data_IF_148534978802
#
_entry.id   IF_148534978802
#
_cell.length_a   1.000
_cell.length_b   1.000
_cell.length_c   1.000
_cell.angle_alpha   90.00
_cell.angle_beta   90.00
_cell.angle_gamma   90.00
#
_symmetry.space_group_name_H-M   'P 1'
#
loop_
_entity.id
_entity.type
_entity.pdbx_description
1 polymer ?
#
# COMPACT_ATOMS: atom_id res chain seq x y z
N UNK A 1 19.50 4.19 13.77
CA UNK A 1 20.72 3.11 13.26
C UNK A 1 21.79 3.86 13.96
N UNK A 2 22.10 3.10 14.68
CA UNK A 2 23.51 3.42 15.37
C UNK A 2 24.78 3.68 14.67
N UNK A 3 25.53 4.82 14.65
CA UNK A 3 26.65 5.14 13.94
C UNK A 3 28.21 4.22 14.55
N UNK A 4 27.58 3.12 15.44
CA UNK A 4 28.32 2.21 15.70
C UNK A 4 28.43 1.07 14.79
N UNK A 5 30.50 1.17 14.46
CA UNK A 5 30.79 -0.13 13.62
C UNK A 5 31.54 -1.38 14.20
N UNK A 6 31.81 -2.58 14.19
CA UNK A 6 32.52 -3.99 14.96
C UNK A 6 33.80 -3.66 13.86
N UNK A 7 34.79 -3.32 14.77
CA UNK A 7 36.20 -3.90 14.35
C UNK A 7 36.68 -4.47 15.32
N UNK A 8 37.35 -5.49 14.67
CA UNK A 8 38.05 -6.44 15.79
C UNK A 8 37.55 -7.12 16.99
N UNK A 9 36.15 -7.56 16.92
CA UNK A 9 34.57 -7.49 17.45
C UNK A 9 34.54 -6.60 18.89
N UNK A 10 35.55 -5.47 18.71
CA UNK A 10 34.78 -4.18 19.27
C UNK A 10 33.56 -3.23 18.76
N UNK A 11 32.45 -2.80 19.45
CA UNK A 11 32.16 -1.73 18.97
C UNK A 11 32.54 -0.30 19.02
N UNK A 12 32.95 0.48 18.03
CA UNK A 12 33.44 1.70 17.92
C UNK A 12 31.75 2.61 17.21
N UNK A 13 31.62 3.42 18.14
CA UNK A 13 31.00 4.93 17.40
C UNK A 13 31.80 5.76 16.83
N UNK A 14 31.60 5.91 15.08
CA UNK A 14 31.98 6.80 14.59
C UNK A 14 31.36 8.29 14.48
N UNK A 15 31.83 9.10 14.62
CA UNK A 15 31.27 10.09 14.54
C UNK A 15 31.82 10.82 12.92
N UNK A 16 30.79 11.39 11.87
CA UNK A 16 30.70 11.40 10.91
C UNK A 16 31.82 12.92 11.06
N UNK A 17 31.86 14.16 11.79
CA UNK A 17 32.20 15.26 11.52
C UNK A 17 33.66 15.07 12.08
N UNK A 18 33.86 13.91 13.05
CA UNK A 18 35.39 14.27 13.40
C UNK A 18 36.03 13.24 12.48
N UNK A 19 35.28 12.12 11.80
CA UNK A 19 35.93 11.24 10.42
C UNK A 19 36.17 12.03 9.39
N UNK A 20 35.52 12.94 9.23
CA UNK A 20 35.60 14.25 8.02
C UNK A 20 36.53 15.42 8.70
N UNK A 21 37.02 15.35 9.37
CA UNK A 21 37.81 16.79 10.46
C UNK A 21 39.27 15.83 9.92
N UNK A 22 39.44 14.49 10.72
CA UNK A 22 40.95 13.95 10.29
C UNK A 22 41.20 13.60 9.07
N UNK A 23 40.46 12.93 8.27
CA UNK A 23 40.27 13.35 6.70
C UNK A 23 41.25 14.67 5.71
N UNK A 24 40.44 15.47 6.39
CA UNK A 24 40.88 16.91 5.86
C UNK A 24 42.65 17.23 6.25
N UNK A 25 42.20 17.23 7.77
CA UNK A 25 43.82 17.55 8.28
C UNK A 25 44.64 16.45 8.45
N UNK A 26 44.40 15.03 7.64
CA UNK A 26 45.64 13.75 7.72
C UNK A 26 46.23 14.32 6.27
N UNK A 27 45.21 14.63 5.18
CA UNK A 27 45.90 14.66 3.82
C UNK A 27 46.48 15.89 3.46
N UNK A 28 47.50 16.26 2.82
CA UNK A 28 47.92 17.12 2.21
C UNK A 28 47.71 17.55 0.99
N UNK A 29 47.61 16.88 -0.14
CA UNK A 29 47.49 17.03 -1.33
C UNK A 29 46.28 16.65 -1.57
N UNK A 30 45.01 17.44 -2.95
CA UNK A 30 43.94 16.88 -3.34
C UNK A 30 43.86 15.78 -3.69
N UNK A 31 45.15 15.18 -4.37
CA UNK A 31 45.01 14.05 -4.82
C UNK A 31 44.82 12.64 -3.86
N UNK A 32 45.28 12.84 -2.50
CA UNK A 32 44.44 12.12 -1.28
C UNK A 32 43.85 12.45 -1.22
N UNK A 33 43.19 13.76 -0.76
CA UNK A 33 42.23 13.93 -0.29
C UNK A 33 40.90 12.89 -1.24
N UNK A 34 40.98 13.29 -2.42
CA UNK A 34 40.25 12.51 -3.89
C UNK A 34 40.12 10.97 -3.79
N UNK A 35 41.17 10.55 -3.29
CA UNK A 35 41.48 8.99 -2.88
C UNK A 35 40.75 8.46 -1.49
N UNK A 36 40.70 9.22 -0.46
CA UNK A 36 39.84 9.07 0.76
C UNK A 36 38.70 9.52 0.13
N UNK A 37 37.93 10.02 -0.71
CA UNK A 37 36.41 10.08 -0.88
C UNK A 37 36.23 9.26 -2.41
N UNK A 38 36.75 7.94 -2.28
CA UNK A 38 36.93 7.22 -3.31
C UNK A 38 35.28 6.43 -3.04
N UNK A 39 35.36 5.97 -1.50
CA UNK A 39 35.03 5.05 -0.73
C UNK A 39 33.96 6.28 0.44
N UNK A 40 32.35 5.60 0.21
CA UNK A 40 31.32 6.65 1.14
C UNK A 40 31.73 6.57 2.68
N UNK A 41 31.88 7.47 3.28
CA UNK A 41 32.23 8.08 4.05
C UNK A 41 31.33 7.75 5.15
N UNK A 42 29.79 7.27 4.94
CA UNK A 42 28.71 6.97 5.62
C UNK A 42 28.42 5.83 6.44
N UNK A 43 28.13 4.94 7.64
CA UNK A 43 28.30 3.76 7.88
C UNK A 43 27.17 3.12 6.96
N UNK A 44 26.39 3.79 5.81
CA UNK A 44 25.27 3.24 5.21
C UNK A 44 25.53 3.56 3.51
N UNK A 45 24.97 3.32 2.48
CA UNK A 45 24.95 4.07 1.52
C UNK A 45 23.61 4.83 1.39
N UNK A 46 24.38 5.91 1.47
CA UNK A 46 23.24 7.53 1.55
C UNK A 46 22.67 7.57 0.22
N UNK A 47 22.82 7.05 -1.10
CA UNK A 47 22.34 6.50 -2.21
C UNK A 47 20.57 5.83 -2.19
N UNK A 48 20.89 4.94 -1.10
CA UNK A 48 19.85 3.32 -0.57
C UNK A 48 19.35 3.85 1.03
N UNK A 49 19.81 5.12 1.57
CA UNK A 49 19.34 5.53 2.82
C UNK A 49 18.99 6.55 2.89
N UNK A 50 18.28 7.25 3.76
CA UNK A 50 17.63 8.71 4.29
C UNK A 50 17.39 8.66 5.22
N UNK A 51 17.80 9.09 6.62
CA UNK A 51 17.87 9.19 7.80
C UNK A 51 17.68 7.76 8.57
N UNK A 52 18.98 6.81 8.24
CA UNK A 52 18.93 5.41 8.55
C UNK A 52 17.41 4.75 7.94
N UNK A 53 16.86 4.81 7.01
CA UNK A 53 15.81 3.85 6.45
C UNK A 53 15.96 3.91 5.06
N UNK A 54 15.47 2.98 4.44
CA UNK A 54 15.44 2.71 2.97
C UNK A 54 15.08 4.04 2.40
N UNK A 55 15.62 4.56 1.21
CA UNK A 55 15.75 6.13 0.55
C UNK A 55 14.20 5.74 -0.47
N UNK A 56 12.88 6.77 0.09
CA UNK A 56 12.18 5.96 -0.55
C UNK A 56 11.72 6.80 -2.08
N UNK A 57 11.04 5.77 -3.03
CA UNK A 57 11.40 6.31 -4.23
C UNK A 57 10.06 7.08 -4.17
N UNK A 58 9.45 8.07 -5.63
CA UNK A 58 9.08 9.20 -5.81
C UNK A 58 7.92 8.66 -6.72
N UNK A 59 6.98 7.70 -6.07
CA UNK A 59 6.41 7.39 -6.68
C UNK A 59 5.37 7.97 -7.36
N UNK A 60 5.18 9.07 -6.90
CA UNK A 60 3.92 10.34 -7.38
C UNK A 60 4.58 10.85 -8.60
N UNK A 61 5.72 10.89 -9.06
CA UNK A 61 6.31 11.33 -10.33
C UNK A 61 5.55 9.98 -11.67
N UNK A 62 6.21 9.11 -10.90
CA UNK A 62 5.44 7.87 -12.40
C UNK A 62 4.01 8.20 -12.30
N UNK A 63 3.18 8.28 -11.30
CA UNK A 63 1.68 8.32 -11.60
C UNK A 63 1.34 9.66 -12.32
N UNK A 64 2.19 10.97 -12.25
CA UNK A 64 1.96 11.68 -12.73
C UNK A 64 2.32 11.74 -14.59
N UNK A 65 3.13 10.73 -14.67
CA UNK A 65 3.59 10.68 -15.96
C UNK A 65 2.78 9.61 -16.70
N UNK A 66 2.03 8.52 -16.22
CA UNK A 66 1.13 7.89 -16.61
C UNK A 66 -0.43 8.42 -16.48
N UNK A 67 -0.36 9.32 -15.56
CA UNK A 67 -1.70 10.81 -16.29
C UNK A 67 -1.52 11.19 -17.07
N UNK A 68 -0.61 11.45 -17.80
CA UNK A 68 -0.92 12.03 -19.04
C UNK A 68 -0.91 11.06 -20.61
N UNK A 69 -0.79 9.73 -20.10
CA UNK A 69 -1.42 8.93 -20.69
C UNK A 69 -2.59 8.28 -20.72
N UNK A 70 -3.54 8.82 -19.96
CA UNK A 70 -5.55 9.14 -20.06
C UNK A 70 -5.80 9.58 -20.76
N UNK A 71 -6.76 8.26 -21.73
CA UNK A 71 -7.89 8.49 -23.04
C UNK A 71 -9.03 8.60 -21.84
N UNK A 72 -9.63 10.06 -21.18
CA UNK A 72 -10.57 9.80 -20.80
C UNK A 72 -11.75 9.73 -21.52
N UNK A 73 -12.08 8.22 -20.84
CA UNK A 73 -13.37 7.62 -21.55
C UNK A 73 -14.85 7.65 -20.68
N UNK A 74 -16.06 8.20 -20.43
CA UNK A 74 -16.38 7.88 -19.27
C UNK A 74 -16.41 6.30 -18.70
N UNK A 75 -17.70 5.86 -18.10
CA UNK A 75 -17.32 4.56 -16.46
C UNK A 75 -17.88 3.59 -17.29
N UNK A 76 -17.13 3.11 -17.47
CA UNK A 76 -17.10 1.48 -17.83
C UNK A 76 -17.62 0.28 -17.06
N UNK A 77 -18.17 0.64 -15.57
CA UNK A 77 -19.04 0.16 -14.41
C UNK A 77 -20.24 0.22 -15.08
N UNK A 78 -21.10 -0.83 -16.27
CA UNK A 78 -22.02 -1.28 -16.54
C UNK A 78 -22.63 -2.11 -16.30
N UNK A 79 -24.04 -2.82 -16.35
CA UNK A 79 -24.56 -3.99 -15.97
C UNK A 79 -23.71 -5.26 -16.38
N UNK A 80 -23.13 -5.41 -17.54
CA UNK A 80 -21.57 -6.55 -16.93
C UNK A 80 -20.14 -6.72 -17.18
N UNK A 81 -19.65 -5.26 -16.20
CA UNK A 81 -18.30 -5.83 -15.79
C UNK A 81 -18.59 -6.13 -14.38
N UNK A 82 -16.73 -6.85 -14.09
CA UNK A 82 -16.46 -7.67 -13.46
C UNK A 82 -15.44 -6.68 -12.29
N UNK A 83 -15.93 -6.67 -11.08
CA UNK A 83 -14.57 -5.48 -10.54
C UNK A 83 -14.16 -6.36 -9.65
N UNK A 84 -12.55 -5.57 -9.62
CA UNK A 84 -12.11 -6.58 -8.52
C UNK A 84 -11.73 -5.45 -7.65
N UNK A 85 -12.08 -5.09 -6.40
CA UNK A 85 -11.70 -4.47 -5.60
C UNK A 85 -10.67 -4.21 -4.50
N UNK A 86 -9.52 -3.54 -4.53
CA UNK A 86 -8.78 -3.39 -3.36
C UNK A 86 -9.19 -3.14 -2.44
N UNK A 87 -9.15 -4.36 -0.95
CA UNK A 87 -9.51 -4.44 0.03
C UNK A 87 -9.08 -2.88 0.73
N UNK A 88 -7.96 -2.87 0.70
CA UNK A 88 -6.70 -1.58 1.07
C UNK A 88 -7.39 -0.39 1.16
N UNK A 89 -7.88 -0.08 -0.01
CA UNK A 89 -8.39 1.12 -0.65
C UNK A 89 -9.78 1.31 0.00
N UNK A 90 -10.40 0.22 -0.04
CA UNK A 90 -11.86 -0.28 0.54
C UNK A 90 -11.96 0.32 2.23
N UNK A 91 -11.18 -0.33 2.91
CA UNK A 91 -11.20 0.36 4.17
C UNK A 91 -10.74 1.67 4.47
N UNK A 92 -10.53 2.76 3.58
CA UNK A 92 -10.37 4.09 4.02
C UNK A 92 -11.43 4.77 2.74
N UNK A 93 -12.25 4.23 1.78
CA UNK A 93 -13.04 5.09 1.17
C UNK A 93 -14.53 5.21 2.41
N UNK A 94 -14.93 4.06 2.69
CA UNK A 94 -16.07 4.26 3.49
C UNK A 94 -16.00 4.43 4.46
N UNK A 95 -16.48 6.00 4.86
CA UNK A 95 -16.31 6.77 5.77
C UNK A 95 -17.38 6.71 7.36
N UNK A 96 -16.54 5.99 8.29
CA UNK A 96 -17.58 5.65 9.53
C UNK A 96 -18.68 6.63 10.04
N UNK A 97 -19.98 7.04 9.84
CA UNK A 97 -20.70 7.62 10.18
C UNK A 97 -20.77 7.83 11.71
N UNK A 98 -20.64 8.25 12.57
CA UNK A 98 -20.51 8.08 14.16
C UNK A 98 -21.74 9.20 14.48
N UNK A 99 -22.59 8.63 16.19
CA UNK A 99 -22.58 7.45 16.61
C UNK A 99 -22.78 6.37 15.47
N UNK A 100 -22.22 5.00 15.78
CA UNK A 100 -22.80 4.21 15.01
C UNK A 100 -22.14 2.61 15.90
N UNK A 101 -23.15 1.88 15.48
CA UNK A 101 -22.36 0.34 15.94
C UNK A 101 -21.78 -0.46 14.63
N UNK A 102 -20.90 -1.36 15.05
CA UNK A 102 -20.16 -2.14 14.01
C UNK A 102 -20.97 -2.84 12.86
N UNK A 103 -22.03 -3.28 13.25
CA UNK A 103 -22.99 -3.90 12.48
C UNK A 103 -23.19 -2.98 11.70
N UNK A 104 -23.56 -2.03 11.84
CA UNK A 104 -24.03 -0.87 10.77
C UNK A 104 -23.16 -0.30 9.86
N UNK A 105 -21.68 -0.28 10.48
CA UNK A 105 -20.51 0.14 9.63
C UNK A 105 -20.86 -1.22 8.73
N UNK A 106 -20.43 -2.62 8.87
CA UNK A 106 -20.06 -3.61 8.15
C UNK A 106 -21.30 -3.83 6.96
N UNK A 107 -22.67 -2.84 7.35
CA UNK A 107 -23.88 -2.65 6.27
C UNK A 107 -23.25 -1.76 5.58
N UNK A 108 -22.75 -0.26 6.14
CA UNK A 108 -22.28 0.74 4.83
C UNK A 108 -20.81 0.09 3.95
N UNK A 109 -20.23 -0.56 4.29
CA UNK A 109 -19.55 -1.71 3.21
C UNK A 109 -19.98 -1.92 2.13
N UNK A 110 -21.55 -3.01 2.46
CA UNK A 110 -21.86 -3.44 1.57
C UNK A 110 -22.84 -2.99 0.55
N UNK A 111 -23.45 -2.16 1.34
CA UNK A 111 -24.20 -0.55 0.54
C UNK A 111 -23.21 -0.16 -0.51
N UNK A 112 -21.84 0.13 0.16
CA UNK A 112 -21.06 0.73 -0.62
C UNK A 112 -20.16 0.25 -2.03
N UNK A 113 -20.49 -1.38 -2.08
CA UNK A 113 -19.47 -1.93 -2.61
C UNK A 113 -21.11 -2.23 -3.65
N UNK A 114 -22.23 -2.89 -3.55
CA UNK A 114 -23.77 -3.64 -4.07
C UNK A 114 -23.52 -1.74 -5.02
N UNK A 115 -23.88 -0.81 -4.62
CA UNK A 115 -24.21 0.44 -5.25
C UNK A 115 -23.59 0.89 -6.31
N UNK A 116 -21.94 1.03 -5.89
CA UNK A 116 -20.80 1.41 -6.55
C UNK A 116 -20.47 0.63 -7.40
N UNK A 117 -19.92 -0.92 -7.48
CA UNK A 117 -19.02 -1.66 -8.38
C UNK A 117 -20.78 -2.79 -8.81
N UNK A 118 -21.82 -3.00 -7.96
CA UNK A 118 -22.16 -4.02 -8.21
C UNK A 118 -21.80 -5.29 -7.53
N UNK A 119 -23.16 -6.23 -6.86
CA UNK A 119 -22.73 -7.48 -6.85
C UNK A 119 -21.38 -8.41 -7.52
N UNK A 120 -21.14 -8.09 -8.93
CA UNK A 120 -20.51 -9.13 -9.95
C UNK A 120 -18.72 -8.34 -9.20
N UNK A 121 -18.51 -8.85 -8.33
CA UNK A 121 -17.14 -8.22 -7.85
C UNK A 121 -16.30 -9.00 -7.05
N UNK A 122 -15.22 -8.70 -6.60
CA UNK A 122 -14.41 -9.74 -5.78
C UNK A 122 -13.58 -8.74 -4.71
N UNK A 123 -13.66 -8.71 -3.79
CA UNK A 123 -12.85 -7.41 -2.69
C UNK A 123 -11.60 -8.48 -2.63
N UNK A 124 -10.28 -7.99 -2.71
CA UNK A 124 -9.17 -8.23 -2.13
C UNK A 124 -8.24 -7.84 -1.05
N UNK A 125 -8.43 -8.47 0.16
CA UNK A 125 -8.12 -8.02 1.43
C UNK A 125 -5.99 -8.41 1.91
N UNK A 126 -5.18 -7.46 2.13
CA UNK A 126 -4.08 -7.54 2.89
C UNK A 126 -4.21 -8.74 4.16
N UNK A 127 -3.00 -9.87 4.32
CA UNK A 127 -3.03 -10.62 5.38
C UNK A 127 -2.40 -9.95 6.30
N UNK A 128 -2.29 -10.80 7.48
CA UNK A 128 -1.05 -10.26 8.63
C UNK A 128 -1.00 -11.65 9.47
N UNK A 129 -0.14 -12.76 8.84
CA UNK A 129 0.19 -13.62 9.18
C UNK A 129 1.86 -13.10 10.00
N UNK A 130 1.96 -13.67 11.06
CA UNK A 130 3.35 -12.95 11.48
C UNK A 130 4.48 -14.14 11.53
N UNK A 131 4.13 -14.87 10.91
CA UNK A 131 4.99 -16.02 11.39
C UNK A 131 6.60 -15.81 10.74
N UNK A 132 6.59 -14.75 9.55
CA UNK A 132 7.67 -14.44 9.07
C UNK A 132 8.15 -13.37 8.91
N UNK A 133 9.13 -12.55 9.09
CA UNK A 133 9.06 -11.27 9.09
C UNK A 133 9.68 -10.68 7.61
N UNK A 134 9.01 -9.92 7.34
CA UNK A 134 9.04 -9.32 5.69
C UNK A 134 10.03 -7.69 6.04
N UNK A 135 10.49 -7.10 5.18
CA UNK A 135 11.07 -5.77 4.95
C UNK A 135 9.87 -4.95 5.03
N UNK A 136 9.21 -5.11 4.84
CA UNK A 136 7.63 -3.83 4.70
C UNK A 136 7.64 -4.19 6.50
N UNK A 137 7.48 -4.99 7.30
CA UNK A 137 6.96 -5.00 8.52
C UNK A 137 7.56 -4.08 9.13
N UNK A 138 8.81 -3.98 9.18
CA UNK A 138 9.26 -2.52 10.20
C UNK A 138 8.64 -1.18 10.21
N UNK A 139 8.10 -1.22 8.39
CA UNK A 139 7.65 -0.14 8.03
C UNK A 139 5.86 -0.03 8.74
N UNK A 140 5.70 -1.20 8.60
CA UNK A 140 4.23 -1.12 8.88
C UNK A 140 4.34 -1.32 10.28
N UNK A 141 5.24 -1.50 11.48
CA UNK A 141 5.19 -1.28 13.47
C UNK A 141 5.56 -0.06 13.16
N UNK A 142 6.36 1.10 12.24
CA UNK A 142 6.46 2.39 12.47
C UNK A 142 4.61 3.35 12.66
N UNK A 143 4.26 2.44 11.20
CA UNK A 143 3.10 3.27 11.48
C UNK A 143 2.35 3.04 12.58
N UNK A 144 2.33 1.72 12.97
CA UNK A 144 1.10 1.74 14.11
C UNK A 144 1.39 1.82 15.41
N UNK A 145 2.45 2.45 15.89
CA UNK A 145 2.82 2.96 17.53
C UNK A 145 2.20 3.89 18.28
N UNK A 146 0.45 4.25 17.94
CA UNK A 146 0.05 5.40 18.63
C UNK A 146 -1.24 4.76 19.02
N UNK A 147 -1.78 3.69 18.33
CA UNK A 147 -3.46 3.58 18.79
C UNK A 147 -3.78 2.11 19.93
N UNK A 148 -4.26 2.50 20.49
CA UNK A 148 -5.13 1.83 21.56
C UNK A 148 -5.62 0.82 20.54
N UNK A 149 -5.31 -0.93 21.74
CA UNK A 149 -6.74 -1.92 21.04
C UNK A 149 -7.58 -1.39 21.41
N UNK A 150 -8.77 -2.14 20.58
CA UNK A 150 -10.40 -2.02 20.78
C UNK A 150 -11.13 -3.42 20.63
N UNK A 151 -11.66 -3.95 21.11
CA UNK A 151 -12.63 -5.56 20.67
C UNK A 151 -13.55 -5.07 19.82
N UNK A 152 -14.27 -6.18 19.15
CA UNK A 152 -15.05 -5.27 18.01
C UNK A 152 -16.19 -6.42 18.54
N UNK A 153 -17.11 -5.75 19.01
CA UNK A 153 -18.64 -6.42 19.32
C UNK A 153 -19.73 -5.58 18.05
N UNK A 154 -20.27 -6.65 17.59
CA UNK A 154 -21.37 -6.27 16.03
C UNK A 154 -22.31 -4.95 17.04
N UNK A 155 -22.85 -5.32 17.96
CA UNK A 155 -23.53 -4.56 18.17
C UNK A 155 -22.92 -3.57 19.54
N UNK A 156 -21.72 -3.36 19.16
CA UNK A 156 -20.68 -2.51 20.01
C UNK A 156 -20.59 -1.14 18.92
N UNK A 157 -21.17 -0.06 19.89
CA UNK A 157 -20.70 1.05 19.47
C UNK A 157 -19.62 1.50 19.11
N UNK A 158 -19.31 2.19 17.54
CA UNK A 158 -17.49 2.73 17.49
C UNK A 158 -17.26 3.79 18.28
N UNK A 159 -15.97 3.67 19.10
CA UNK A 159 -15.66 4.89 20.07
C UNK A 159 -14.89 5.43 19.05
N UNK A 160 -13.80 4.85 18.88
CA UNK A 160 -12.53 5.34 17.91
C UNK A 160 -12.78 5.67 16.30
N UNK A 161 -12.21 7.19 16.39
CA UNK A 161 -12.30 7.80 14.98
C UNK A 161 -11.36 6.68 13.95
N UNK A 162 -11.79 6.21 12.89
CA UNK A 162 -11.57 5.34 11.78
C UNK A 162 -10.33 5.16 11.14
N UNK A 163 -9.61 6.39 11.35
CA UNK A 163 -7.98 6.68 11.11
C UNK A 163 -7.55 6.24 12.12
N UNK A 164 -7.58 6.11 13.25
CA UNK A 164 -6.83 5.73 14.46
C UNK A 164 -6.99 4.24 14.87
N UNK A 165 -8.55 3.53 14.25
CA UNK A 165 -9.02 2.35 14.52
C UNK A 165 -7.51 1.78 13.70
N UNK A 166 -7.55 1.97 12.07
CA UNK A 166 -7.37 1.23 11.23
C UNK A 166 -5.86 0.94 11.19
N UNK A 167 -5.25 2.00 11.94
CA UNK A 167 -3.41 2.54 12.58
C UNK A 167 -2.90 1.22 13.67
N UNK A 168 -4.12 0.58 14.00
CA UNK A 168 -3.40 -0.41 15.41
C UNK A 168 -3.99 -1.86 14.53
N UNK A 169 -2.26 -2.30 13.84
CA UNK A 169 -2.20 -3.28 13.31
C UNK A 169 -3.52 -4.68 13.75
N UNK A 170 -3.45 -5.30 15.13
CA UNK A 170 -4.47 -6.07 15.52
C UNK A 170 -5.67 -5.23 15.48
N UNK A 171 -6.39 -4.58 15.75
CA UNK A 171 -7.76 -3.78 14.99
C UNK A 171 -7.94 -3.74 13.89
N UNK A 172 -6.91 -3.20 13.10
CA UNK A 172 -7.45 -3.78 11.59
C UNK A 172 -7.54 -5.12 10.94
N UNK A 173 -6.69 -6.31 11.37
CA UNK A 173 -6.98 -7.60 11.47
C UNK A 173 -8.15 -8.38 11.88
N UNK A 174 -8.11 -7.83 13.00
CA UNK A 174 -9.89 -8.42 13.27
C UNK A 174 -10.85 -7.97 12.69
N UNK A 175 -10.76 -6.48 12.25
CA UNK A 175 -12.04 -5.85 11.30
C UNK A 175 -12.00 -6.68 10.07
N UNK A 176 -11.10 -6.38 9.24
CA UNK A 176 -10.71 -7.34 8.21
C UNK A 176 -11.52 -8.73 8.41
N UNK A 177 -11.34 -9.56 9.67
CA UNK A 177 -11.72 -11.17 9.64
C UNK A 177 -13.38 -11.00 9.77
N UNK A 178 -13.82 -10.22 10.41
CA UNK A 178 -15.04 -9.76 10.62
C UNK A 178 -15.77 -9.36 9.39
N UNK A 179 -15.25 -8.55 8.85
CA UNK A 179 -15.76 -7.43 7.71
C UNK A 179 -15.65 -8.66 6.02
N UNK A 180 -14.91 -9.71 6.35
CA UNK A 180 -14.35 -10.47 4.80
C UNK A 180 -15.83 -11.68 5.36
N UNK A 181 -16.71 -12.12 6.37
CA UNK A 181 -17.50 -12.67 7.18
C UNK A 181 -18.64 -11.98 6.28
N UNK A 182 -18.79 -11.18 6.86
CA UNK A 182 -19.94 -10.31 6.47
C UNK A 182 -20.11 -9.75 5.29
N UNK A 183 -19.30 -9.42 4.60
CA UNK A 183 -18.86 -9.52 2.74
C UNK A 183 -19.57 -10.93 2.21
N UNK A 184 -19.06 -11.80 2.26
CA UNK A 184 -19.31 -13.62 1.86
C UNK A 184 -20.95 -14.13 2.26
N UNK A 185 -21.26 -13.58 3.66
CA UNK A 185 -23.13 -13.76 3.98
C UNK A 185 -23.35 -13.20 3.20
N UNK A 186 -23.33 -12.03 2.54
CA UNK A 186 -24.02 -10.73 1.30
C UNK A 186 -23.41 -11.45 0.18
N UNK A 187 -23.23 -12.33 -0.21
CA UNK A 187 -22.84 -12.87 -1.47
C UNK A 187 -21.82 -11.80 -2.17
N UNK A 188 -20.69 -11.28 -1.53
CA UNK A 188 -19.77 -10.56 -1.94
C UNK A 188 -18.28 -11.69 -1.97
N UNK A 189 -18.12 -11.75 -3.23
CA UNK A 189 -16.50 -12.55 -3.30
C UNK A 189 -15.38 -11.71 -2.18
N UNK A 190 -14.85 -12.66 -1.74
CA UNK A 190 -13.95 -11.72 -0.69
C UNK A 190 -12.49 -13.14 -0.83
N UNK A 191 -10.95 -12.65 -1.23
CA UNK A 191 -10.03 -13.34 -1.11
C UNK A 191 -8.76 -12.48 0.12
N UNK A 192 -8.26 -13.04 0.79
CA UNK A 192 -7.52 -12.40 1.46
C UNK A 192 -6.04 -13.11 1.06
N UNK A 193 -4.86 -12.55 1.06
CA UNK A 193 -3.85 -12.35 1.21
C UNK A 193 -3.17 -12.70 2.35
N UNK A 194 -1.69 -13.99 2.19
CA UNK A 194 -1.12 -14.10 3.17
C UNK A 194 -0.14 -12.76 4.15
N UNK A 195 0.07 -11.92 3.14
CA UNK A 195 0.82 -10.47 3.77
C UNK A 195 0.28 -9.23 3.08
N UNK A 196 0.71 -9.00 1.59
CA UNK A 196 0.81 -8.14 0.68
C UNK A 196 -0.63 -8.53 -0.34
N UNK A 197 -1.32 -7.41 -0.65
CA UNK A 197 -2.40 -7.89 -1.24
C UNK A 197 -2.05 -7.66 -2.34
N UNK A 198 -1.15 -6.87 -2.97
CA UNK A 198 -0.43 -6.25 -4.23
C UNK A 198 -0.29 -7.34 -5.51
N UNK A 199 0.48 -8.46 -5.13
CA UNK A 199 0.46 -9.28 -6.07
C UNK A 199 -1.19 -10.27 -6.32
N UNK A 200 -1.27 -10.61 -5.19
CA UNK A 200 -2.82 -11.30 -5.53
C UNK A 200 -3.96 -10.68 -6.37
N UNK A 201 -4.01 -9.75 -6.31
CA UNK A 201 -4.78 -8.19 -6.71
C UNK A 201 -4.16 -8.84 -8.59
N UNK A 202 -2.94 -8.33 -8.25
CA UNK A 202 -2.93 -8.21 -10.03
C UNK A 202 -3.02 -9.53 -10.58
N UNK A 203 -2.79 -10.33 -9.48
CA UNK A 203 -2.76 -12.18 -10.34
C UNK A 203 -4.39 -12.49 -10.59
N UNK A 204 -5.01 -12.29 -9.49
CA UNK A 204 -6.69 -12.33 -9.68
C UNK A 204 -6.85 -10.93 -10.80
N UNK A 205 -6.64 -10.29 -11.35
CA UNK A 205 -7.26 -9.42 -12.21
C UNK A 205 -6.68 -10.13 -13.63
N UNK A 206 -5.06 -10.60 -13.95
CA UNK A 206 -4.74 -11.31 -15.15
C UNK A 206 -5.86 -12.88 -15.69
N UNK A 207 -6.38 -13.46 -14.17
CA UNK A 207 -6.87 -14.18 -13.87
C UNK A 207 -8.41 -14.47 -14.86
N UNK A 208 -8.71 -13.45 -14.41
CA UNK A 208 -10.30 -12.73 -14.57
C UNK A 208 -10.84 -12.23 -15.98
N UNK A 209 -9.30 -11.54 -16.82
CA UNK A 209 -9.10 -10.72 -18.08
C UNK A 209 -9.59 -11.88 -18.93
N UNK A 210 -8.64 -13.06 -18.52
CA UNK A 210 -9.07 -14.16 -19.68
C UNK A 210 -10.30 -15.42 -19.46
N UNK A 211 -11.18 -14.71 -18.86
CA UNK A 211 -12.78 -14.94 -18.90
C UNK A 211 -13.50 -14.07 -18.92
N UNK A 212 -13.27 -13.08 -18.33
CA UNK A 212 -14.43 -11.99 -18.61
C UNK A 212 -14.35 -11.11 -19.53
N UNK A 213 -15.45 -10.51 -20.03
CA UNK A 213 -15.52 -9.55 -21.70
C UNK A 213 -15.02 -8.27 -21.07
N UNK A 214 -15.26 -8.12 -19.69
CA UNK A 214 -14.15 -6.45 -19.46
C UNK A 214 -14.49 -6.39 -18.11
N UNK A 215 -13.22 -6.33 -17.22
CA UNK A 215 -12.46 -6.22 -16.21
C UNK A 215 -11.98 -4.94 -15.41
N UNK A 216 -12.68 -4.31 -14.21
CA UNK A 216 -12.00 -3.56 -13.50
C UNK A 216 -11.67 -3.66 -12.55
N UNK A 217 -10.39 -3.29 -12.16
CA UNK A 217 -9.57 -3.22 -11.26
C UNK A 217 -9.73 -1.70 -10.61
N UNK A 218 -9.98 -2.12 -9.26
CA UNK A 218 -10.31 -0.71 -7.96
C UNK A 218 -8.98 -0.50 -7.26
N UNK A 219 -8.32 0.37 -7.33
CA UNK A 219 -7.22 0.74 -6.46
C UNK A 219 -6.78 1.95 -6.93
N UNK A 220 -6.15 2.47 -5.44
CA UNK A 220 -5.10 3.94 -5.53
C UNK A 220 -3.76 3.30 -5.83
N UNK A 221 -3.21 1.97 -5.49
CA UNK A 221 -1.79 1.89 -5.01
C UNK A 221 -1.04 1.84 -6.67
N UNK A 222 0.23 2.85 -6.44
CA UNK A 222 0.41 2.79 -8.10
C UNK A 222 1.54 1.41 -8.07
N UNK A 223 1.79 0.48 -6.87
CA UNK A 223 2.90 -0.38 -7.33
C UNK A 223 1.94 -1.67 -8.01
N UNK A 224 0.51 -1.53 -7.83
CA UNK A 224 -0.91 -2.87 -8.65
C UNK A 224 -0.64 -1.97 -9.51
N UNK A 225 -0.35 -1.05 -10.17
CA UNK A 225 -0.35 -0.37 -11.58
C UNK A 225 0.77 -0.61 -12.56
N UNK A 226 1.91 -0.61 -11.53
CA UNK A 226 3.06 -1.36 -12.31
C UNK A 226 3.04 -2.87 -13.00
N UNK A 227 2.14 -3.46 -11.68
CA UNK A 227 2.41 -4.85 -11.61
C UNK A 227 1.59 -5.53 -12.92
N UNK A 228 0.33 -4.97 -13.20
CA UNK A 228 -0.32 -4.95 -14.27
C UNK A 228 0.52 -4.51 -15.24
N UNK A 229 0.88 -3.85 -16.00
CA UNK A 229 1.52 -3.22 -16.99
C UNK A 229 2.25 -4.58 -17.46
N UNK A 230 2.88 -5.02 -16.58
CA UNK A 230 4.08 -6.35 -16.72
C UNK A 230 3.24 -7.60 -16.86
N UNK A 231 2.37 -7.42 -16.94
CA UNK A 231 1.22 -8.71 -16.79
C UNK A 231 0.02 -9.26 -17.50
N UNK A 232 -0.27 -8.10 -17.67
CA UNK A 232 -1.66 -7.54 -18.69
C UNK A 232 -1.26 -7.89 -20.47
N UNK A 233 -2.02 -8.82 -21.23
CA UNK A 233 -1.66 -8.88 -21.95
C UNK A 233 -2.99 -8.68 -22.46
N UNK A 234 -4.49 -8.52 -22.23
CA UNK A 234 -5.19 -8.20 -23.05
C UNK A 234 -6.29 -6.85 -22.69
N UNK A 235 -6.70 -6.81 -23.79
CA UNK A 235 -6.88 -5.26 -23.90
C UNK A 235 -8.34 -5.21 -22.98
N UNK A 236 -8.87 -5.61 -22.04
CA UNK A 236 -10.03 -5.79 -21.65
C UNK A 236 -10.19 -5.79 -20.00
N UNK A 237 -8.86 -4.82 -19.56
CA UNK A 237 -8.63 -4.74 -18.27
C UNK A 237 -8.48 -2.81 -18.34
N UNK A 238 -9.30 -2.37 -17.46
CA UNK A 238 -9.13 -1.20 -17.14
C UNK A 238 -9.01 -0.82 -15.52
N UNK A 239 -8.28 -0.26 -15.16
CA UNK A 239 -7.92 0.69 -13.67
C UNK A 239 -8.49 1.63 -13.73
N UNK A 240 -9.35 1.49 -12.19
CA UNK A 240 -9.68 2.45 -11.89
C UNK A 240 -9.36 2.91 -10.46
N UNK A 241 -9.03 4.68 -10.64
CA UNK A 241 -8.41 5.02 -9.74
C UNK A 241 -9.29 6.38 -9.01
N UNK A 242 -9.91 5.78 -8.38
CA UNK A 242 -11.40 6.79 -7.15
C UNK A 242 -10.31 8.01 -6.91
N UNK A 243 -11.10 9.27 -7.50
CA UNK A 243 -10.77 10.68 -7.12
C UNK A 243 -11.21 11.03 -5.24
N UNK A 244 -10.61 11.55 -5.15
CA UNK A 244 -10.36 12.15 -3.18
C UNK A 244 -11.10 13.98 -3.47
N UNK A 245 -12.04 14.22 -2.96
CA UNK A 245 -12.45 15.46 -2.67
C UNK A 245 -13.73 15.80 -4.16
N UNK A 246 -12.89 17.04 -4.13
CA UNK A 246 -13.43 17.51 -5.91
C UNK A 246 -12.80 16.79 -7.52
N UNK A 247 -11.69 15.89 -6.82
CA UNK A 247 -10.93 15.34 -8.09
C UNK A 247 -11.84 13.97 -8.69
N UNK A 248 -12.39 14.10 -9.96
CA UNK A 248 -13.09 13.02 -10.78
C UNK A 248 -11.98 11.76 -10.55
N UNK A 249 -12.98 11.07 -10.70
CA UNK A 249 -12.14 9.75 -11.33
C UNK A 249 -11.31 9.28 -12.05
N UNK A 250 -10.45 8.48 -11.95
CA UNK A 250 -9.28 8.08 -13.08
C UNK A 250 -9.74 6.80 -13.45
N UNK A 251 -9.48 6.95 -14.98
CA UNK A 251 -9.80 5.38 -15.72
C UNK A 251 -8.60 5.43 -16.80
N UNK A 252 -7.54 4.20 -16.52
CA UNK A 252 -6.43 4.06 -17.48
C UNK A 252 -7.32 2.39 -17.68
N UNK A 253 -6.97 2.40 -19.63
CA UNK A 253 -6.46 0.95 -19.73
C UNK A 253 -5.21 0.48 -19.56
N UNK A 254 -4.46 -0.79 -18.89
CA UNK A 254 -3.49 -0.62 -18.76
C UNK A 254 -2.36 -1.27 -19.77
N UNK A 255 -3.08 -1.62 -21.48
CA UNK A 255 -2.44 -1.60 -22.16
C UNK A 255 -1.85 -0.40 -23.44
N UNK A 256 -2.83 0.92 -23.03
CA UNK A 256 -2.75 1.72 -23.42
C UNK A 256 -1.44 3.26 -22.55
N UNK A 257 -0.88 2.43 -21.54
CA UNK A 257 0.36 3.15 -20.40
C UNK A 257 1.39 2.59 -21.28
#
# INVERSE_FOLDING_TARGET
MSNSIKIRQKYVDINPMQLFNRIICSNKTPEEIKYCFDFELSPYPLALFKDGNLRKGVKSQLLKETDSLHTSSAPFINNGTFCIIDGGFLLHKVKWQRPAIYHEIFSQYVNYIVYTYTKNCVVVFDGYNQENLSTKDNLQKFRSKQSVAVSIQLHGTVVTPQDLFLKNSQNKKEFIEILRRYLEENDITVYQAERDADVLIAMTTVQLSSIKTHVTLVSEDTDIMVLLIDHIKTNNVCLLRPGKGAKGDKISRINEI
#
